data_IF_112974820757
#
_entry.id   IF_112974820757
#
_cell.length_a   1.000
_cell.length_b   1.000
_cell.length_c   1.000
_cell.angle_alpha   90.00
_cell.angle_beta   90.00
_cell.angle_gamma   90.00
#
_symmetry.space_group_name_H-M   'P 1'
#
loop_
_entity.id
_entity.type
_entity.pdbx_description
1 polymer ?
#
# COMPACT_ATOMS: atom_id res chain seq x y z
N UNK A 1 10.56 22.02 14.61
CA UNK A 1 10.29 21.02 14.93
C UNK A 1 9.83 20.00 14.07
N UNK A 2 10.40 18.86 14.12
CA UNK A 2 10.61 17.70 13.45
C UNK A 2 9.15 16.91 13.95
N UNK A 3 8.35 16.16 13.23
CA UNK A 3 7.28 15.50 13.47
C UNK A 3 7.53 14.44 14.25
N UNK A 4 7.57 13.83 15.36
CA UNK A 4 7.25 12.42 16.00
C UNK A 4 7.13 11.72 14.41
N UNK A 5 7.36 10.61 14.28
CA UNK A 5 6.23 9.93 13.04
C UNK A 5 5.82 9.05 14.08
N UNK A 6 4.45 9.05 14.25
CA UNK A 6 3.86 7.58 15.25
C UNK A 6 4.54 6.62 14.38
N UNK A 7 4.78 5.74 14.94
CA UNK A 7 5.29 4.19 14.47
C UNK A 7 3.86 3.88 13.62
N UNK A 8 4.24 3.24 12.06
CA UNK A 8 3.51 2.13 11.83
C UNK A 8 3.34 1.51 12.01
N UNK A 9 1.42 1.64 12.54
CA UNK A 9 0.82 0.38 13.00
C UNK A 9 -0.06 -0.40 11.68
N UNK A 10 0.97 -1.61 11.67
CA UNK A 10 0.47 -2.67 10.56
C UNK A 10 -1.22 -3.50 11.05
N UNK A 11 -1.53 -4.44 10.14
CA UNK A 11 -2.36 -4.68 10.57
C UNK A 11 -1.99 -6.39 11.28
N UNK A 12 -2.88 -6.78 12.34
CA UNK A 12 -2.11 -7.32 13.72
C UNK A 12 -1.61 -8.78 12.57
N UNK A 13 -2.62 -9.59 11.64
CA UNK A 13 -1.66 -10.54 10.92
C UNK A 13 -0.39 -10.59 10.73
N UNK A 14 -0.01 -9.13 9.87
CA UNK A 14 1.46 -8.72 10.26
C UNK A 14 2.22 -8.80 10.62
N UNK A 15 1.61 -7.95 12.17
CA UNK A 15 2.82 -7.84 13.37
C UNK A 15 2.78 -9.01 14.00
N UNK A 16 2.34 -10.21 13.68
CA UNK A 16 2.57 -11.19 14.76
C UNK A 16 3.68 -12.23 13.67
N UNK A 17 3.63 -12.26 12.16
CA UNK A 17 4.74 -13.27 10.87
C UNK A 17 5.95 -12.50 11.40
N UNK A 18 6.51 -13.78 11.18
CA UNK A 18 7.69 -13.57 11.22
C UNK A 18 8.73 -12.97 10.66
N UNK A 19 8.04 -12.79 9.64
CA UNK A 19 8.60 -11.71 8.58
C UNK A 19 8.74 -10.16 8.87
N UNK A 20 7.74 -9.44 9.99
CA UNK A 20 7.23 -8.40 10.40
C UNK A 20 8.38 -7.65 10.59
N UNK A 21 9.43 -8.11 10.96
CA UNK A 21 11.13 -7.23 11.76
C UNK A 21 11.05 -6.86 10.12
N UNK A 22 11.54 -7.88 9.37
CA UNK A 22 11.84 -7.51 7.61
C UNK A 22 10.99 -6.93 7.04
N UNK A 23 9.64 -6.86 6.84
CA UNK A 23 9.16 -5.61 6.00
C UNK A 23 9.18 -4.29 7.09
N UNK A 24 9.19 -3.96 8.36
CA UNK A 24 9.20 -2.93 8.60
C UNK A 24 10.75 -2.52 8.44
N UNK A 25 11.58 -3.07 8.34
CA UNK A 25 13.04 -2.52 7.65
C UNK A 25 12.67 -1.94 6.32
N UNK A 26 12.06 -2.56 5.49
CA UNK A 26 11.73 -2.45 4.00
C UNK A 26 11.02 -1.76 4.30
N UNK A 27 10.30 -0.92 4.75
CA UNK A 27 9.07 -0.10 5.04
C UNK A 27 9.65 1.20 5.25
N UNK A 28 10.99 0.77 5.95
CA UNK A 28 11.01 2.27 6.59
C UNK A 28 12.91 2.46 6.05
N UNK A 29 13.07 1.43 4.81
CA UNK A 29 14.54 1.64 4.12
C UNK A 29 14.40 1.94 3.26
N UNK A 30 15.31 2.99 2.26
CA UNK A 30 15.00 3.43 1.18
C UNK A 30 14.02 3.98 0.49
N UNK A 31 13.54 4.85 1.81
CA UNK A 31 12.38 5.72 1.37
C UNK A 31 12.80 6.93 0.81
N UNK A 32 11.50 7.53 0.24
CA UNK A 32 11.51 8.91 -0.77
C UNK A 32 10.86 9.57 -0.44
N UNK A 33 10.61 10.58 -0.60
CA UNK A 33 9.49 11.66 -1.06
C UNK A 33 8.59 11.35 -1.71
N UNK A 34 7.62 11.14 -2.08
CA UNK A 34 6.48 11.31 -3.20
C UNK A 34 7.00 12.13 -4.22
N UNK A 35 7.35 13.73 -4.32
CA UNK A 35 7.83 14.47 -4.84
C UNK A 35 8.59 15.15 -4.12
N UNK A 36 9.55 16.28 -5.11
CA UNK A 36 10.47 16.81 -4.57
C UNK A 36 10.08 17.97 -3.56
N UNK A 37 8.88 18.14 -3.27
CA UNK A 37 8.71 19.51 -1.39
C UNK A 37 8.01 18.37 -1.19
N UNK A 38 7.12 17.02 -1.45
CA UNK A 38 6.94 16.20 -0.20
C UNK A 38 7.16 15.75 1.17
N UNK A 39 6.24 16.09 1.97
CA UNK A 39 7.09 15.66 3.42
C UNK A 39 6.88 13.64 3.49
N UNK A 40 5.79 13.02 2.74
CA UNK A 40 5.21 11.98 3.27
C UNK A 40 6.58 11.31 2.29
N UNK A 41 7.42 10.41 2.84
CA UNK A 41 8.44 9.65 2.71
C UNK A 41 7.46 8.00 2.35
N UNK A 42 7.84 7.43 0.92
CA UNK A 42 7.42 6.00 0.91
C UNK A 42 8.50 5.22 0.31
N UNK A 43 8.49 3.85 0.76
CA UNK A 43 9.48 2.90 0.18
C UNK A 43 9.36 2.61 -1.27
N UNK A 44 10.58 2.45 -1.89
CA UNK A 44 10.32 2.15 -2.97
C UNK A 44 11.14 0.43 -3.13
N UNK A 45 9.80 -0.48 -3.62
CA UNK A 45 10.06 -2.00 -3.71
C UNK A 45 9.82 -2.54 -4.79
N UNK A 46 10.91 -3.47 -5.08
CA UNK A 46 10.88 -4.33 -6.58
C UNK A 46 10.15 -5.45 -6.47
N UNK A 47 9.17 -5.43 -7.88
CA UNK A 47 8.07 -6.36 -7.98
C UNK A 47 9.15 -7.30 -7.89
N UNK A 48 9.08 -8.67 -7.06
CA UNK A 48 9.47 -9.88 -7.60
C UNK A 48 8.29 -11.12 -7.56
N UNK A 49 8.31 -12.39 -7.82
CA UNK A 49 7.24 -13.41 -8.26
C UNK A 49 6.48 -13.27 -7.34
N UNK A 50 7.23 -13.49 -5.78
CA UNK A 50 5.80 -13.55 -4.33
C UNK A 50 4.91 -12.24 -4.73
N UNK A 51 5.56 -11.04 -4.83
CA UNK A 51 4.92 -10.38 -4.79
C UNK A 51 3.71 -9.64 -6.20
N UNK A 52 4.80 -10.45 -6.96
CA UNK A 52 2.90 -10.31 -8.56
C UNK A 52 1.48 -11.40 -8.47
N UNK A 53 2.56 -12.23 -7.94
CA UNK A 53 1.81 -13.42 -7.16
C UNK A 53 0.49 -12.77 -6.64
N UNK A 54 0.89 -11.96 -5.43
CA UNK A 54 -0.08 -11.73 -4.27
C UNK A 54 -0.88 -10.49 -4.72
N UNK A 55 -0.42 -9.72 -5.93
CA UNK A 55 -1.01 -8.69 -6.13
C UNK A 55 -2.16 -9.31 -7.29
N UNK A 56 -2.04 -10.54 -8.37
CA UNK A 56 -2.76 -10.97 -9.12
C UNK A 56 -3.89 -11.85 -7.84
N UNK A 57 -3.44 -12.52 -7.03
CA UNK A 57 -4.84 -12.95 -6.14
C UNK A 57 -5.37 -12.16 -6.14
N UNK A 58 -5.00 -11.07 -5.18
CA UNK A 58 -5.89 -9.71 -5.05
C UNK A 58 -6.99 -9.43 -5.34
N UNK A 59 -6.17 -9.54 -6.77
CA UNK A 59 -6.81 -8.82 -7.98
C UNK A 59 -8.04 -10.05 -8.52
N UNK A 60 -7.72 -10.80 -8.64
CA UNK A 60 -8.44 -12.04 -9.13
C UNK A 60 -10.10 -12.17 -7.52
N UNK A 61 -9.61 -11.53 -6.70
CA UNK A 61 -10.36 -11.93 -5.15
C UNK A 61 -10.96 -10.58 -5.51
N UNK A 62 -11.15 -9.68 -6.02
CA UNK A 62 -11.90 -8.37 -6.71
C UNK A 62 -11.13 -7.06 -5.67
N UNK A 63 -10.33 -7.54 -4.85
CA UNK A 63 -10.13 -6.68 -3.62
C UNK A 63 -8.61 -5.42 -4.40
N UNK A 64 -8.93 -5.18 -5.48
CA UNK A 64 -7.94 -4.26 -6.53
C UNK A 64 -8.68 -3.01 -6.60
N UNK A 65 -8.70 -1.80 -6.38
CA UNK A 65 -9.34 -0.42 -6.67
C UNK A 65 -8.15 0.15 -7.42
N UNK A 66 -8.67 0.24 -8.73
CA UNK A 66 -7.72 0.71 -9.99
C UNK A 66 -7.98 1.88 -9.84
N UNK A 67 -7.00 2.99 -9.86
CA UNK A 67 -6.46 4.58 -9.55
C UNK A 67 -6.63 5.45 -8.82
N UNK A 68 -6.19 6.35 -9.01
CA UNK A 68 -6.68 7.62 -7.75
C UNK A 68 -8.06 8.26 -7.30
N UNK A 69 -8.43 8.20 -8.07
CA UNK A 69 -10.07 8.70 -8.21
C UNK A 69 -11.19 8.11 -7.55
N UNK A 70 -11.26 6.62 -8.21
CA UNK A 70 -11.73 5.43 -7.62
C UNK A 70 -11.34 5.10 -5.87
N UNK A 71 -9.80 5.35 -5.96
CA UNK A 71 -9.60 5.54 -4.47
C UNK A 71 -9.97 6.62 -3.10
N UNK A 72 -10.20 7.40 -4.25
CA UNK A 72 -10.42 9.27 -3.28
C UNK A 72 -12.15 8.60 -3.01
N UNK A 73 -13.10 8.10 -4.12
CA UNK A 73 -14.31 8.12 -3.82
C UNK A 73 -14.36 6.83 -2.46
N UNK A 74 -13.62 5.73 -2.86
CA UNK A 74 -13.62 4.51 -1.81
C UNK A 74 -13.35 4.67 -0.45
N UNK A 75 -12.16 5.73 0.06
CA UNK A 75 -11.81 5.84 0.90
C UNK A 75 -12.66 6.81 1.63
N UNK A 76 -13.31 8.11 0.92
CA UNK A 76 -14.18 8.74 1.62
C UNK A 76 -15.39 8.09 1.68
N UNK A 77 -16.11 7.16 0.69
CA UNK A 77 -16.94 6.52 1.64
C UNK A 77 -16.56 5.75 2.97
N UNK A 78 -15.78 4.86 3.05
CA UNK A 78 -15.27 4.36 3.75
C UNK A 78 -15.11 4.96 5.47
N UNK A 79 -14.68 6.62 4.89
CA UNK A 79 -14.63 7.72 6.00
C UNK A 79 -15.78 7.86 6.99
N UNK A 80 -17.08 8.09 5.95
CA UNK A 80 -18.26 8.53 6.37
C UNK A 80 -18.48 7.24 7.26
N UNK A 81 -18.63 6.48 6.45
CA UNK A 81 -19.22 4.68 7.31
C UNK A 81 -17.80 4.52 9.26
N UNK A 82 -17.01 4.80 9.28
CA UNK A 82 -16.52 4.88 10.23
C UNK A 82 -16.94 5.87 11.15
N UNK A 83 -17.07 7.24 10.71
CA UNK A 83 -17.82 8.10 11.63
C UNK A 83 -18.96 8.01 12.20
N UNK A 84 -19.85 7.60 11.77
CA UNK A 84 -21.09 6.96 12.29
C UNK A 84 -21.30 5.66 12.66
N UNK A 85 -20.26 4.93 12.33
CA UNK A 85 -20.03 3.86 13.42
C UNK A 85 -19.38 3.87 14.51
N UNK A 86 -18.25 4.74 15.25
CA UNK A 86 -17.63 5.12 15.94
C UNK A 86 -18.31 6.30 16.84
N UNK A 87 -19.30 7.22 16.19
CA UNK A 87 -20.22 7.78 17.34
C UNK A 87 -21.57 7.05 18.14
N UNK A 88 -21.60 5.52 17.71
CA UNK A 88 -22.62 4.77 17.91
C UNK A 88 -21.46 3.83 18.73
N UNK A 89 -20.20 3.54 19.06
CA UNK A 89 -19.96 2.88 19.58
C UNK A 89 -18.85 3.00 20.78
N UNK A 90 -19.03 4.35 21.40
CA UNK A 90 -17.90 5.00 22.21
C UNK A 90 -16.89 4.80 22.67
N UNK A 91 -16.25 3.70 21.72
CA UNK A 91 -14.76 3.33 22.06
C UNK A 91 -13.82 3.60 20.93
N UNK A 92 -12.82 4.64 21.13
CA UNK A 92 -11.32 5.20 20.84
C UNK A 92 -10.80 3.86 20.49
N UNK A 93 -11.08 3.09 18.95
CA UNK A 93 -10.40 2.52 18.02
C UNK A 93 -8.81 3.05 17.80
N UNK A 94 -7.59 2.40 18.03
CA UNK A 94 -6.53 2.88 17.83
C UNK A 94 -6.01 2.47 16.52
N UNK A 95 -6.16 3.38 15.40
CA UNK A 95 -5.86 3.31 13.66
C UNK A 95 -4.29 2.14 13.77
N UNK A 96 -4.99 1.64 12.43
CA UNK A 96 -3.92 0.45 11.94
C UNK A 96 -4.07 0.75 10.53
N UNK A 97 -3.23 0.52 9.76
CA UNK A 97 -3.07 0.39 8.13
C UNK A 97 -4.04 -0.63 8.12
N UNK A 98 -4.95 -0.69 7.46
CA UNK A 98 -5.82 -1.02 6.97
C UNK A 98 -6.28 -1.16 5.15
N UNK A 99 -5.36 -0.48 4.36
CA UNK A 99 -5.27 -0.22 3.01
C UNK A 99 -4.10 0.19 2.46
N UNK A 100 -3.66 -0.42 1.31
CA UNK A 100 -1.74 -0.23 0.48
C UNK A 100 -2.47 0.46 -0.44
N UNK A 101 -2.06 1.32 -0.93
CA UNK A 101 -1.56 2.14 -1.76
C UNK A 101 -0.07 1.57 -2.56
N UNK A 102 -0.44 1.16 -4.14
CA UNK A 102 0.90 0.85 -4.69
C UNK A 102 0.60 1.74 -5.74
N UNK A 103 2.14 2.38 -6.01
CA UNK A 103 2.48 3.70 -6.91
C UNK A 103 3.18 3.25 -7.86
N UNK A 104 3.04 3.27 -8.95
CA UNK A 104 4.50 2.98 -10.40
C UNK A 104 5.16 4.43 -10.09
N UNK A 105 6.45 4.06 -10.30
CA UNK A 105 7.33 4.69 -10.33
C UNK A 105 7.55 6.07 -11.35
N UNK A 106 6.23 6.15 -12.41
CA UNK A 106 6.48 6.95 -13.30
C UNK A 106 5.66 8.12 -13.65
N UNK A 107 4.87 8.57 -12.38
CA UNK A 107 3.90 9.60 -12.20
C UNK A 107 4.39 10.63 -12.78
N UNK A 108 3.89 11.30 -12.96
CA UNK A 108 3.90 13.08 -13.17
C UNK A 108 4.00 13.34 -11.42
N UNK A 109 4.97 14.49 -11.01
CA UNK A 109 4.96 15.46 -9.86
C UNK A 109 3.42 15.54 -9.78
N UNK A 110 2.46 16.18 -10.63
CA UNK A 110 1.13 16.76 -9.79
C UNK A 110 0.38 15.36 -9.89
N UNK A 111 0.46 14.25 -9.93
CA UNK A 111 -0.16 12.91 -9.44
C UNK A 111 0.11 12.45 -7.89
N UNK A 112 1.68 12.65 -7.41
CA UNK A 112 2.16 12.48 -6.67
C UNK A 112 2.08 13.25 -5.32
N UNK A 113 1.80 14.55 -5.89
CA UNK A 113 1.12 15.51 -4.99
C UNK A 113 -0.61 15.09 -4.42
N UNK A 114 -1.41 15.01 -5.75
CA UNK A 114 -2.77 14.26 -4.80
C UNK A 114 -2.77 12.89 -4.14
N UNK A 115 -1.78 12.09 -4.26
CA UNK A 115 -1.78 11.13 -3.35
C UNK A 115 -1.18 11.30 -2.54
N UNK A 116 -0.27 12.04 -2.00
CA UNK A 116 -0.03 12.88 -0.69
C UNK A 116 -1.33 13.49 0.30
N UNK A 117 -1.94 14.38 -0.41
CA UNK A 117 -3.20 14.46 -0.22
C UNK A 117 -4.14 13.63 0.11
N UNK A 118 -4.08 12.56 -0.10
CA UNK A 118 -5.12 11.39 -0.06
C UNK A 118 -4.10 10.67 1.09
N UNK A 119 -3.38 10.69 0.94
CA UNK A 119 -2.21 10.08 2.11
C UNK A 119 -2.62 10.53 3.64
N UNK A 120 -2.39 12.03 3.86
CA UNK A 120 -2.66 13.28 4.65
C UNK A 120 -3.97 12.87 5.08
N UNK A 121 -5.18 12.56 4.34
CA UNK A 121 -6.55 13.01 4.62
C UNK A 121 -6.98 11.46 5.59
N UNK A 122 -6.41 10.39 5.10
CA UNK A 122 -6.77 8.82 5.69
C UNK A 122 -5.72 8.32 6.74
N UNK A 123 -4.77 9.27 7.17
CA UNK A 123 -3.94 8.82 8.30
C UNK A 123 -4.21 8.18 9.38
N UNK A 124 -4.09 7.21 10.38
CA UNK A 124 -2.71 6.37 10.20
C UNK A 124 -3.43 5.14 9.38
N UNK A 125 -4.41 5.33 8.38
CA UNK A 125 -5.19 3.69 7.85
C UNK A 125 -4.86 3.46 6.53
N UNK A 126 -4.04 4.33 6.23
CA UNK A 126 -3.67 4.18 4.30
C UNK A 126 -1.98 4.20 4.51
N UNK A 127 -1.53 3.03 4.25
CA UNK A 127 -0.11 3.05 3.65
C UNK A 127 0.23 3.15 2.20
N UNK A 128 1.25 4.06 1.77
CA UNK A 128 1.86 3.55 0.63
C UNK A 128 3.42 3.39 0.23
N UNK A 129 3.26 2.76 -0.84
CA UNK A 129 4.39 2.33 -1.30
C UNK A 129 4.63 2.27 -2.83
N UNK A 130 6.10 2.77 -3.17
CA UNK A 130 6.14 2.40 -4.55
C UNK A 130 6.79 1.66 -5.38
N UNK A 131 6.44 1.06 -5.89
CA UNK A 131 6.86 -0.27 -7.05
C UNK A 131 8.14 0.56 -7.93
N UNK A 132 9.30 -0.26 -8.18
CA UNK A 132 9.78 0.04 -9.14
C UNK A 132 9.79 -0.31 -10.59
N UNK A 133 8.31 -0.52 -11.25
CA UNK A 133 7.85 -0.50 -12.24
C UNK A 133 7.36 1.18 -12.72
N UNK A 134 6.98 1.02 -14.10
CA UNK A 134 6.26 1.93 -14.40
C UNK A 134 4.89 1.40 -14.55
N UNK A 135 3.92 2.68 -15.19
CA UNK A 135 2.38 2.40 -14.79
C UNK A 135 2.11 1.29 -16.28
N UNK A 136 2.58 1.09 -17.42
CA UNK A 136 2.29 0.42 -18.13
C UNK A 136 2.68 -1.01 -17.90
N UNK A 137 4.07 -1.42 -17.19
CA UNK A 137 4.42 -2.31 -16.78
C UNK A 137 3.26 -3.16 -15.17
N UNK A 138 3.02 -2.13 -14.42
CA UNK A 138 1.71 -2.34 -13.35
C UNK A 138 0.30 -3.18 -14.09
N UNK A 139 0.19 -1.99 -15.12
CA UNK A 139 -1.02 -2.25 -15.74
C UNK A 139 -0.98 -3.70 -16.63
N UNK A 140 -0.22 -4.10 -17.29
CA UNK A 140 -0.10 -5.51 -17.97
C UNK A 140 -0.15 -6.57 -16.84
N UNK A 141 0.48 -6.48 -15.72
CA UNK A 141 0.24 -7.37 -14.95
C UNK A 141 -0.85 -7.79 -14.18
N UNK A 142 -1.70 -7.01 -14.47
CA UNK A 142 -2.99 -7.03 -13.17
C UNK A 142 -4.25 -6.85 -14.43
N UNK A 143 -4.25 -6.22 -15.42
CA UNK A 143 -5.60 -5.83 -16.04
C UNK A 143 -5.43 -6.55 -17.90
N UNK A 144 -3.90 -6.75 -17.79
CA UNK A 144 -3.57 -6.62 -19.85
C UNK A 144 -3.11 -5.83 -20.23
N UNK A 145 -2.35 -6.38 -21.68
CA UNK A 145 -1.63 -5.05 -22.64
C UNK A 145 -2.48 -3.73 -22.85
N UNK A 146 -1.31 -2.28 -22.89
CA UNK A 146 -2.00 -1.21 -23.08
C UNK A 146 -3.46 -0.53 -22.02
N UNK A 147 -2.96 -1.28 -20.72
CA UNK A 147 -4.14 -0.98 -19.79
C UNK A 147 -3.41 0.04 -18.38
N UNK A 148 -2.59 1.24 -18.80
CA UNK A 148 -1.41 1.56 -17.94
C UNK A 148 -2.62 2.47 -16.74
N UNK A 149 -1.79 1.71 -15.65
CA UNK A 149 -1.94 1.68 -14.00
C UNK A 149 -0.16 2.84 -13.32
N UNK A 150 -1.26 4.05 -12.89
CA UNK A 150 -0.72 4.64 -11.91
C UNK A 150 -0.46 4.29 -10.38
N UNK A 151 -1.75 3.85 -10.17
CA UNK A 151 -2.48 3.77 -8.60
C UNK A 151 -2.67 2.59 -8.67
N UNK A 152 -2.76 1.32 -7.57
CA UNK A 152 -3.54 0.38 -7.01
C UNK A 152 -4.24 0.81 -5.83
N UNK A 153 -5.18 0.31 -5.48
CA UNK A 153 -5.37 0.48 -3.33
C UNK A 153 -6.00 -0.81 -3.70
N UNK A 154 -4.92 -1.59 -2.72
CA UNK A 154 -5.41 -2.67 -1.97
C UNK A 154 -6.74 -2.59 -1.03
N UNK A 155 -7.87 -3.20 -1.18
CA UNK A 155 -8.65 -3.09 -0.13
C UNK A 155 -8.70 -4.64 0.72
N UNK A 156 -9.53 -4.95 1.54
CA UNK A 156 -9.68 -5.88 2.53
C UNK A 156 -8.48 -6.35 3.35
N UNK A 157 -8.23 -6.39 4.89
CA UNK A 157 -7.26 -6.87 5.36
C UNK A 157 -6.27 -8.09 5.38
N UNK A 158 -7.22 -9.38 4.52
CA UNK A 158 -5.91 -10.43 4.59
C UNK A 158 -5.20 -10.11 3.08
N UNK A 159 -5.83 -9.29 2.13
CA UNK A 159 -5.38 -9.20 1.22
C UNK A 159 -4.14 -8.02 1.00
N UNK A 160 -4.49 -7.10 2.01
CA UNK A 160 -3.19 -5.80 2.44
C UNK A 160 -2.35 -6.67 3.12
N UNK A 161 -2.69 -7.73 3.98
CA UNK A 161 -1.81 -8.36 4.65
C UNK A 161 -0.86 -9.75 4.02
N UNK A 162 -1.61 -9.87 3.13
CA UNK A 162 -0.67 -10.77 1.97
C UNK A 162 0.29 -10.04 1.28
N UNK A 163 -0.24 -9.09 0.54
CA UNK A 163 0.71 -8.20 -0.21
C UNK A 163 1.84 -7.58 0.59
N UNK A 164 1.30 -7.06 1.88
CA UNK A 164 2.94 -6.87 2.55
C UNK A 164 3.83 -7.66 3.03
N UNK A 165 3.45 -9.05 3.23
CA UNK A 165 3.96 -10.15 3.73
C UNK A 165 5.16 -10.63 2.84
N UNK A 166 4.25 -10.66 1.45
CA UNK A 166 5.07 -11.02 -0.14
C UNK A 166 5.91 -9.89 0.01
N UNK A 167 6.28 -8.41 0.18
CA UNK A 167 7.02 -7.61 -0.03
C UNK A 167 8.61 -8.29 0.82
N UNK A 168 8.41 -8.96 2.10
CA UNK A 168 8.85 -9.18 2.45
C UNK A 168 9.51 -10.93 2.54
N UNK A 169 8.98 -11.71 1.40
CA UNK A 169 9.36 -12.48 0.86
C UNK A 169 10.70 -13.14 0.16
N UNK A 170 11.34 -13.47 0.86
CA UNK A 170 12.86 -13.95 0.07
C UNK A 170 12.91 -14.48 -1.25
N UNK A 171 13.18 -14.83 -2.17
CA UNK A 171 13.49 -15.67 -3.09
C UNK A 171 13.72 -16.54 -2.83
N UNK A 172 12.34 -17.79 -3.22
CA UNK A 172 13.37 -19.34 -2.83
C UNK A 172 14.72 -19.33 -3.65
N UNK A 173 15.70 -19.33 -2.55
CA UNK A 173 16.58 -19.86 -3.26
C UNK A 173 17.04 -21.02 -4.02
N UNK A 174 17.69 -21.43 -4.85
CA UNK A 174 17.14 -22.47 -5.62
C UNK A 174 18.18 -23.87 -4.59
N UNK A 175 18.52 -23.82 -3.89
CA UNK A 175 19.33 -24.53 -2.79
C UNK A 175 18.28 -25.03 -1.42
N UNK A 176 16.89 -24.45 -1.46
CA UNK A 176 16.02 -25.10 -0.63
C UNK A 176 14.97 -26.10 -1.30
N UNK A 177 15.40 -26.70 -2.35
CA UNK A 177 14.94 -27.38 -3.04
C UNK A 177 15.86 -28.84 -3.12
N UNK A 178 16.26 -29.62 -1.67
CA UNK A 178 16.70 -30.72 -1.76
C UNK A 178 15.61 -31.84 -1.15
#
# INVERSE_FOLDING_TARGET
MGAESMPIRLPKLVERDHRATELLHILTSNTRPLWSGGQIEVPLVKLDHGLAEALRSAHNAGRVVRGLESANKKLASEERGLILADQRANVVRGARVSRLLLLADDGAERFYRHVETLLRRHEPRVLAVRLALDAAALGELLFGPNRPVRLLMIEHKEAVCSVLLAMASRPIDKHDLV
#
